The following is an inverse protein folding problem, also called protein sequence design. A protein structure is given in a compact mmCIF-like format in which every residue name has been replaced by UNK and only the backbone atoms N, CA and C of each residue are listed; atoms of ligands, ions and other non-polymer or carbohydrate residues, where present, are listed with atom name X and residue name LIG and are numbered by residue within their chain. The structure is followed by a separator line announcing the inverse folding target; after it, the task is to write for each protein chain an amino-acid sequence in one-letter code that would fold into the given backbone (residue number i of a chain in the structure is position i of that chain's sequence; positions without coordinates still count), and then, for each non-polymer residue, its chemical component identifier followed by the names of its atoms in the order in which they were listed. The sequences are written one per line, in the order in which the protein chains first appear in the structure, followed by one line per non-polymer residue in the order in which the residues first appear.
data_IF_970516871613
#
_entry.id   IF_970516871613
#
_cell.length_a   1.000
_cell.length_b   1.000
_cell.length_c   1.000
_cell.angle_alpha   90.00
_cell.angle_beta   90.00
_cell.angle_gamma   90.00
#
_symmetry.space_group_name_H-M   'P 1'
#
loop_
_entity.id
_entity.type
_entity.pdbx_description
1 polymer ?
#
# COMPACT_ATOMS: atom_id res chain seq x y z
N UNK A 1 -8.48 5.58 -12.92
CA UNK A 1 -7.32 5.17 -11.72
C UNK A 1 -7.87 4.22 -11.49
N UNK A 2 -6.87 3.07 -11.02
CA UNK A 2 -7.91 2.31 -10.54
C UNK A 2 -7.43 2.04 -9.04
N UNK A 3 -7.81 1.31 -7.65
CA UNK A 3 -7.42 1.40 -6.64
C UNK A 3 -5.99 1.07 -6.60
N UNK A 4 -5.57 -0.14 -7.21
CA UNK A 4 -4.10 -0.12 -6.95
C UNK A 4 -3.26 0.79 -7.39
N UNK A 5 -3.20 1.63 -8.24
CA UNK A 5 -3.01 2.63 -8.40
C UNK A 5 -3.06 4.28 -8.05
N UNK A 6 -4.06 4.13 -6.96
CA UNK A 6 -4.45 5.36 -5.87
C UNK A 6 -3.54 4.29 -4.77
N UNK A 7 -3.18 3.35 -4.87
CA UNK A 7 -2.37 3.08 -3.64
C UNK A 7 -1.29 3.62 -3.77
N UNK A 8 -0.53 3.15 -4.83
CA UNK A 8 0.43 3.36 -4.84
C UNK A 8 0.70 5.05 -4.93
N UNK A 9 0.07 6.05 -5.09
CA UNK A 9 0.31 7.19 -5.40
C UNK A 9 0.14 7.84 -3.84
N UNK A 10 -0.70 7.17 -2.99
CA UNK A 10 -0.77 7.80 -1.88
C UNK A 10 0.61 7.37 -1.08
N UNK A 11 1.05 5.99 -1.18
CA UNK A 11 2.22 5.75 -0.34
C UNK A 11 3.53 6.96 -1.00
N UNK A 12 3.05 6.57 -2.68
CA UNK A 12 4.63 7.69 -2.89
C UNK A 12 4.53 8.61 -2.14
N UNK A 13 3.55 9.96 -1.99
CA UNK A 13 3.27 10.75 -1.02
C UNK A 13 3.60 10.59 0.12
N UNK A 14 3.21 9.59 1.09
CA UNK A 14 3.38 9.45 2.39
C UNK A 14 5.40 9.19 2.75
N UNK A 15 5.45 8.00 1.73
CA UNK A 15 6.68 7.62 1.88
C UNK A 15 8.07 8.69 1.37
N UNK A 16 7.71 8.98 0.49
CA UNK A 16 8.79 9.63 -0.61
C UNK A 16 8.50 11.16 -0.51
N UNK A 17 7.50 11.44 0.11
CA UNK A 17 7.19 13.26 0.26
C UNK A 17 6.36 13.95 1.40
N UNK A 18 6.66 12.57 2.82
CA UNK A 18 6.47 13.16 3.93
C UNK A 18 4.89 13.35 4.13
N UNK A 19 3.67 13.34 3.47
CA UNK A 19 2.94 13.18 3.50
C UNK A 19 1.68 12.56 5.03
N UNK A 20 1.16 13.16 5.51
CA UNK A 20 0.20 12.51 6.33
C UNK A 20 -0.66 11.63 5.95
N UNK A 21 -0.60 10.34 5.93
CA UNK A 21 -1.46 8.97 5.60
C UNK A 21 -2.89 9.66 5.50
N UNK A 22 -3.17 10.34 6.61
CA UNK A 22 -4.91 10.85 6.48
C UNK A 22 -5.40 11.60 5.18
N UNK A 23 -4.33 12.64 5.49
CA UNK A 23 -4.72 13.70 4.40
C UNK A 23 -4.08 13.31 3.02
N UNK A 24 -2.87 12.49 2.63
CA UNK A 24 -3.04 12.17 1.08
C UNK A 24 -3.92 11.20 1.04
N UNK A 25 -4.16 10.48 1.41
CA UNK A 25 -5.72 9.32 1.02
C UNK A 25 -6.97 10.31 1.16
N UNK A 26 -7.13 11.12 1.69
CA UNK A 26 -8.33 11.62 1.89
C UNK A 26 -8.39 12.96 0.31
N UNK A 27 -7.32 13.01 -0.05
CA UNK A 27 -7.46 13.95 -1.20
C UNK A 27 -7.52 12.79 -2.70
N UNK A 28 -6.67 11.67 -2.24
CA UNK A 28 -7.18 10.65 -3.50
C UNK A 28 -7.89 10.15 -3.66
N UNK A 29 -9.10 10.11 -2.59
CA UNK A 29 -10.50 8.98 -2.75
C UNK A 29 -11.49 10.66 -3.29
N UNK A 30 -10.95 11.80 -2.60
CA UNK A 30 -11.75 12.95 -3.38
C UNK A 30 -11.66 13.31 -4.66
N UNK A 31 -10.63 12.78 -5.49
CA UNK A 31 -10.84 12.56 -6.55
C UNK A 31 -10.78 11.63 -7.37
N UNK A 32 -11.71 10.57 -6.47
CA UNK A 32 -11.64 9.21 -7.65
C UNK A 32 -12.95 8.97 -7.85
N UNK A 33 -13.46 8.09 -8.42
CA UNK A 33 -14.30 7.63 -9.11
C UNK A 33 -14.83 6.08 -8.71
N UNK A 34 -14.19 5.65 -7.88
CA UNK A 34 -14.10 4.70 -7.24
C UNK A 34 -15.21 4.03 -6.08
N UNK A 35 -15.58 2.97 -6.71
CA UNK A 35 -16.87 2.47 -5.95
C UNK A 35 -16.44 2.36 -4.39
N UNK A 36 -17.46 2.17 -3.54
CA UNK A 36 -17.44 2.44 -1.91
C UNK A 36 -16.63 0.99 -1.59
N UNK A 37 -17.06 -0.26 -2.32
CA UNK A 37 -16.09 -1.00 -2.27
C UNK A 37 -14.35 -0.94 -2.40
N UNK A 38 -14.41 0.07 -3.69
CA UNK A 38 -12.76 0.02 -3.70
C UNK A 38 -12.24 0.97 -2.68
N UNK A 39 -13.14 1.88 -2.72
CA UNK A 39 -12.40 3.00 -1.76
C UNK A 39 -12.12 2.00 -0.22
N UNK A 40 -13.28 1.53 0.31
CA UNK A 40 -12.44 0.55 1.36
C UNK A 40 -11.45 0.09 1.48
N UNK A 41 -11.17 -0.96 0.11
CA UNK A 41 -9.95 -1.46 -0.07
C UNK A 41 -8.58 -0.41 0.14
N UNK A 42 -8.75 0.46 -0.86
CA UNK A 42 -7.96 1.71 -0.68
C UNK A 42 -7.59 1.82 0.46
N UNK A 43 -8.65 2.04 1.10
CA UNK A 43 -8.44 2.98 3.13
C UNK A 43 -7.61 1.30 3.68
N UNK A 44 -7.92 0.51 3.53
CA UNK A 44 -7.77 -0.48 4.25
C UNK A 44 -5.89 -0.44 3.81
N UNK A 45 -5.53 -1.37 2.71
CA UNK A 45 -4.83 -1.21 2.00
C UNK A 45 -3.27 0.01 2.82
N UNK A 46 -3.93 1.21 2.07
CA UNK A 46 -3.09 2.30 3.03
C UNK A 46 -2.73 2.03 3.97
N UNK A 47 -3.62 1.98 5.23
CA UNK A 47 -3.20 2.21 6.02
C UNK A 47 -2.79 1.01 6.90
N UNK A 48 -3.04 0.09 6.44
CA UNK A 48 -2.68 -1.72 7.17
C UNK A 48 -0.85 -1.32 6.56
N UNK A 49 -0.81 -1.02 5.10
CA UNK A 49 1.00 -0.98 4.55
C UNK A 49 2.04 0.30 5.46
N UNK A 50 1.14 1.10 5.67
CA UNK A 50 1.62 2.61 6.59
C UNK A 50 2.24 2.18 8.30
N UNK A 51 1.18 1.37 8.67
CA UNK A 51 0.80 0.99 9.80
C UNK A 51 2.12 -0.72 10.29
N UNK A 52 2.33 -1.13 9.34
CA UNK A 52 3.57 -2.33 9.22
C UNK A 52 4.88 -2.22 8.83
N UNK A 53 4.82 -0.83 8.27
CA UNK A 53 5.79 -0.42 6.92
C UNK A 53 7.36 -1.21 7.70
N UNK A 54 7.45 -0.94 8.73
CA UNK A 54 9.02 -1.60 9.33
C UNK A 54 8.70 -3.31 8.86
N UNK A 55 7.67 -3.52 9.69
CA UNK A 55 7.92 -5.62 9.72
C UNK A 55 7.22 -5.62 8.23
N UNK A 56 6.65 -4.99 7.27
CA UNK A 56 6.73 -5.15 5.90
C UNK A 56 8.32 -5.22 4.97
N UNK A 57 9.22 -4.03 5.70
CA UNK A 57 10.46 -4.14 5.30
C UNK A 57 11.56 -5.33 5.52
N UNK A 58 11.19 -5.92 6.90
CA UNK A 58 11.77 -6.51 7.53
C UNK A 58 11.82 -7.70 6.32
N UNK A 59 10.34 -8.23 5.99
CA UNK A 59 10.12 -9.51 5.08
C UNK A 59 10.95 -9.24 3.65
N UNK A 60 10.94 -8.36 3.63
CA UNK A 60 11.31 -7.90 2.11
C UNK A 60 12.82 -7.91 1.92
N UNK A 61 13.12 -7.85 2.77
CA UNK A 61 14.64 -7.55 3.36
C UNK A 61 15.36 -8.71 3.27
N UNK A 62 14.66 -9.92 3.38
CA UNK A 62 15.21 -11.07 3.13
C UNK A 62 15.02 -11.55 1.67
N UNK A 63 14.71 -10.85 0.75
CA UNK A 63 14.47 -10.91 -0.56
C UNK A 63 15.03 -10.20 -1.59
N UNK A 64 15.11 -9.32 -1.35
CA UNK A 64 15.72 -7.41 -1.78
C UNK A 64 17.22 -7.46 -1.42
N UNK A 65 18.08 -7.69 -2.35
CA UNK A 65 19.45 -7.31 -2.08
C UNK A 65 19.95 -5.93 -1.80
N UNK A 66 19.36 -5.26 -2.67
CA UNK A 66 19.76 -3.79 -3.18
C UNK A 66 18.36 -3.47 -2.83
N UNK A 67 17.92 -2.13 -2.12
CA UNK A 67 16.30 -1.72 -2.47
C UNK A 67 16.86 -0.87 -3.52
N UNK A 68 18.66 -0.27 -3.24
CA UNK A 68 18.08 1.29 -4.27
C UNK A 68 18.14 1.13 -5.77
N UNK A 69 18.14 -0.10 -5.90
CA UNK A 69 18.17 -0.58 -7.27
C UNK A 69 16.91 -0.65 -8.09
N UNK A 70 15.62 -0.43 -6.75
CA UNK A 70 14.32 -0.44 -7.52
C UNK A 70 13.87 0.57 -7.38
N UNK A 71 12.84 0.93 -8.41
CA UNK A 71 12.19 1.90 -8.84
C UNK A 71 11.13 1.98 -7.54
N UNK A 72 11.39 3.87 -7.13
CA UNK A 72 10.08 3.52 -5.70
C UNK A 72 9.11 2.96 -5.86
N UNK A 73 8.24 3.16 -7.19
CA UNK A 73 7.06 2.50 -7.38
C UNK A 73 6.92 1.04 -7.10
N UNK A 74 7.75 0.68 -7.84
CA UNK A 74 8.19 -1.40 -7.58
C UNK A 74 8.37 -1.38 -6.39
N UNK A 75 9.01 -1.07 -5.26
CA UNK A 75 9.43 -1.27 -3.72
C UNK A 75 8.05 -0.79 -3.15
N UNK A 76 6.98 0.48 -3.28
CA UNK A 76 5.92 0.60 -2.97
C UNK A 76 4.75 -0.27 -3.30
N UNK A 77 4.78 -1.31 -4.70
CA UNK A 77 4.26 -2.18 -4.77
C UNK A 77 4.16 -3.36 -4.27
N UNK A 78 5.37 -3.71 -3.87
CA UNK A 78 6.20 -4.63 -3.46
C UNK A 78 5.60 -4.78 -1.72
N UNK A 79 5.54 -3.45 -1.41
CA UNK A 79 4.63 -3.54 0.15
C UNK A 79 3.48 -3.65 -0.12
N UNK A 80 2.70 -2.97 -0.94
CA UNK A 80 1.13 -3.55 -0.51
C UNK A 80 0.70 -4.89 -0.98
N UNK A 81 1.92 -5.23 -2.00
CA UNK A 81 1.35 -6.78 -2.41
C UNK A 81 1.46 -8.09 -0.69
N UNK A 82 2.57 -7.43 -0.39
CA UNK A 82 3.16 -8.51 0.83
C UNK A 82 2.14 -8.28 2.17
N UNK A 83 1.68 -6.88 2.37
CA UNK A 83 0.61 -6.83 2.99
C UNK A 83 -0.76 -7.11 2.91
N UNK A 84 -0.93 -7.04 1.93
CA UNK A 84 -2.18 -8.29 0.99
C UNK A 84 -1.91 -9.49 1.41
N UNK A 85 -0.98 -10.54 0.95
CA UNK A 85 -0.71 -11.60 1.25
C UNK A 85 -0.44 -12.30 2.99
N UNK A 86 0.04 -11.35 3.61
CA UNK A 86 0.42 -11.81 4.85
C UNK A 86 -0.94 -11.20 5.66
N UNK A 87 -1.48 -10.41 5.59
CA UNK A 87 -2.79 -9.82 6.55
C UNK A 87 -3.80 -9.58 6.06
N UNK A 88 -4.25 -9.78 4.64
CA UNK A 88 -5.74 -9.76 3.82
C UNK A 88 -5.93 -11.45 3.18
N UNK A 89 -5.06 -11.83 2.90
CA UNK A 89 -5.43 -13.03 2.33
C UNK A 89 -5.24 -14.43 2.78
N UNK A 90 -5.01 -14.32 4.34
CA UNK A 90 -5.79 -15.23 5.29
C UNK A 90 -6.84 -15.74 5.44
N UNK A 91 -7.81 -15.54 4.51
CA UNK A 91 -8.88 -16.07 4.32
C UNK A 91 -8.86 -17.21 4.42
N UNK A 92 -10.09 -17.50 5.30
CA UNK A 92 -10.08 -18.84 5.50
C UNK A 92 -10.60 -19.55 4.79
N UNK A 93 -10.27 -20.16 4.40
CA UNK A 93 -11.23 -20.54 3.68
C UNK A 93 -12.10 -21.22 4.04
N UNK A 94 -12.88 -21.19 4.56
CA UNK A 94 -13.47 -21.67 4.59
C UNK A 94 -14.19 -21.83 3.49
N UNK A 95 -13.75 -21.70 3.64
CA UNK A 95 -14.13 -21.46 3.54
C UNK A 95 -14.20 -22.30 3.03
#
# INVERSE_FOLDING_TARGET
MNAREQILGVLEEVFEHGAYSNLALNQALEHSQLSDKDRSFVTEVVYGTVARKITLEWYLAHVIEDRTKLDPWLYYLLLMSLYQLVYLDRIPDHA
#
